data_IF_466416993459
#
_entry.id   IF_466416993459
#
_cell.length_a   1.000
_cell.length_b   1.000
_cell.length_c   1.000
_cell.angle_alpha   90.00
_cell.angle_beta   90.00
_cell.angle_gamma   90.00
#
_symmetry.space_group_name_H-M   'P 1'
#
loop_
_entity.id
_entity.type
_entity.pdbx_description
1 polymer ?
#
# COMPACT_ATOMS: atom_id res chain seq x y z
N UNK A 1 6.94 21.77 13.04
CA UNK A 1 5.86 21.36 12.17
C UNK A 1 4.62 21.77 12.36
N UNK A 2 3.81 22.15 12.06
CA UNK A 2 2.46 22.48 11.73
C UNK A 2 1.55 21.54 10.95
N UNK A 3 -0.04 21.31 11.82
CA UNK A 3 -0.86 20.44 11.95
C UNK A 3 -2.33 20.94 11.95
N UNK A 4 -3.31 20.45 11.40
CA UNK A 4 -4.60 20.52 10.91
C UNK A 4 -4.91 18.75 11.78
N UNK A 5 -6.04 19.08 12.52
CA UNK A 5 -6.37 17.71 13.36
C UNK A 5 -8.25 17.61 12.97
N UNK A 6 -8.59 16.60 12.10
CA UNK A 6 -10.05 16.57 11.59
C UNK A 6 -10.93 15.79 12.18
N UNK A 7 -11.80 15.35 13.11
CA UNK A 7 -12.22 14.03 13.37
C UNK A 7 -13.65 14.40 13.77
N UNK A 8 -14.81 14.16 13.45
CA UNK A 8 -16.03 14.40 14.00
C UNK A 8 -16.24 14.01 15.49
N UNK A 9 -15.84 12.93 16.26
CA UNK A 9 -15.48 13.53 17.64
C UNK A 9 -14.76 14.21 18.06
N UNK A 10 -15.68 15.48 18.99
CA UNK A 10 -14.72 15.98 19.62
C UNK A 10 -13.63 15.75 20.60
N UNK A 11 -13.65 14.80 21.33
CA UNK A 11 -13.31 13.69 22.78
C UNK A 11 -11.64 14.02 21.82
N UNK A 12 -11.85 12.83 20.71
CA UNK A 12 -10.82 12.63 19.87
C UNK A 12 -9.93 13.59 19.66
N UNK A 13 -10.52 14.69 18.64
CA UNK A 13 -9.53 15.92 18.37
C UNK A 13 -9.36 16.90 20.26
N UNK A 14 -9.81 16.52 20.87
CA UNK A 14 -9.08 17.20 21.90
C UNK A 14 -8.36 16.91 22.93
N UNK A 15 -7.72 15.06 22.51
CA UNK A 15 -7.15 14.53 23.09
C UNK A 15 -5.90 14.31 22.41
N UNK A 16 -6.01 14.34 20.97
CA UNK A 16 -5.11 14.71 20.12
C UNK A 16 -4.18 15.84 20.31
N UNK A 17 -5.08 16.98 20.37
CA UNK A 17 -4.62 18.39 20.59
C UNK A 17 -3.44 18.41 21.76
N UNK A 18 -4.27 17.42 22.60
CA UNK A 18 -3.55 17.62 24.03
C UNK A 18 -2.24 17.10 23.69
N UNK A 19 -2.34 15.81 23.77
CA UNK A 19 -1.34 14.81 23.46
C UNK A 19 0.28 15.40 22.31
N UNK A 20 -0.45 16.37 21.18
CA UNK A 20 0.42 16.43 20.40
C UNK A 20 0.79 17.80 20.59
N UNK A 21 0.43 18.74 21.27
CA UNK A 21 0.95 19.86 21.94
C UNK A 21 2.17 19.99 23.00
N UNK A 22 1.83 18.79 23.95
CA UNK A 22 3.31 19.25 24.61
C UNK A 22 4.95 18.15 23.79
N UNK A 23 4.59 18.30 22.62
CA UNK A 23 5.75 17.60 21.92
C UNK A 23 5.98 19.17 21.22
N UNK A 24 7.47 19.41 21.67
CA UNK A 24 8.15 20.95 21.14
C UNK A 24 8.30 21.39 19.65
N UNK A 25 7.80 20.23 18.67
CA UNK A 25 8.03 20.22 17.25
C UNK A 25 7.26 20.42 16.75
N UNK A 26 5.93 19.92 17.48
CA UNK A 26 4.41 19.72 16.82
C UNK A 26 3.67 21.05 16.91
N UNK A 27 3.22 21.97 16.22
CA UNK A 27 2.26 23.08 16.57
C UNK A 27 0.80 22.36 15.94
N UNK A 28 -0.53 22.30 16.76
CA UNK A 28 -1.69 22.28 16.24
C UNK A 28 -2.20 23.85 15.77
N UNK A 29 -2.53 23.88 14.76
CA UNK A 29 -2.99 24.81 13.89
C UNK A 29 -4.58 24.89 14.46
N UNK A 30 -5.46 24.03 14.23
CA UNK A 30 -6.52 23.93 14.17
C UNK A 30 -7.03 22.60 13.63
N UNK A 31 -8.62 22.51 14.50
CA UNK A 31 -9.03 21.29 14.25
C UNK A 31 -10.31 21.46 13.58
N UNK A 32 -11.09 20.58 13.05
CA UNK A 32 -12.53 20.49 12.58
C UNK A 32 -13.20 19.29 12.68
N UNK A 33 -14.45 19.48 12.34
CA UNK A 33 -15.30 18.07 13.04
C UNK A 33 -15.64 17.40 10.99
N UNK A 34 -15.55 17.93 10.09
CA UNK A 34 -15.81 17.74 8.47
C UNK A 34 -14.90 17.42 8.16
N UNK A 35 -15.41 16.91 6.64
CA UNK A 35 -14.63 16.89 5.28
C UNK A 35 -14.63 18.22 4.83
N UNK A 36 -15.79 19.10 5.03
CA UNK A 36 -15.59 20.41 4.23
C UNK A 36 -14.68 21.33 5.14
N UNK A 37 -14.41 21.11 6.47
CA UNK A 37 -13.54 21.89 7.67
C UNK A 37 -12.48 21.54 7.30
N UNK A 38 -12.33 20.21 7.15
CA UNK A 38 -10.64 19.91 6.55
C UNK A 38 -10.63 20.76 4.97
N UNK A 39 -11.18 20.47 4.38
CA UNK A 39 -10.87 21.38 2.77
C UNK A 39 -10.37 23.13 3.04
N UNK A 40 -11.90 23.73 3.78
CA UNK A 40 -10.80 24.89 4.22
C UNK A 40 -9.97 25.10 4.92
N UNK A 41 -9.88 24.57 6.21
CA UNK A 41 -8.59 24.83 7.02
C UNK A 41 -7.38 24.40 6.38
N UNK A 42 -7.50 23.31 5.44
CA UNK A 42 -6.13 23.44 4.78
C UNK A 42 -6.08 24.18 4.11
N UNK A 43 -6.62 24.99 3.14
CA UNK A 43 -6.35 25.97 2.47
C UNK A 43 -6.06 27.44 3.38
N UNK A 44 -6.87 27.83 4.33
CA UNK A 44 -6.64 28.71 5.12
C UNK A 44 -5.36 28.62 6.21
N UNK A 45 -5.29 27.43 6.81
CA UNK A 45 -4.36 27.14 7.41
C UNK A 45 -2.51 27.32 6.77
N UNK A 46 -2.59 26.37 5.82
CA UNK A 46 -1.75 25.41 4.96
C UNK A 46 -0.63 24.97 5.63
N UNK A 47 -1.09 24.06 6.83
CA UNK A 47 -0.89 23.35 6.99
C UNK A 47 0.39 22.07 6.85
N UNK A 48 1.93 21.85 7.17
CA UNK A 48 2.74 20.85 7.04
C UNK A 48 1.84 19.14 6.72
N UNK A 49 0.75 18.71 7.48
CA UNK A 49 -0.09 17.14 7.70
C UNK A 49 -1.16 17.93 7.96
N UNK A 50 -2.09 17.41 7.34
CA UNK A 50 -3.84 17.25 7.79
C UNK A 50 -3.15 15.69 8.26
N UNK A 51 -3.77 15.96 9.74
CA UNK A 51 -4.25 14.34 10.77
C UNK A 51 -5.55 14.48 10.09
N UNK A 52 -6.25 13.22 9.95
CA UNK A 52 -7.88 13.53 9.55
C UNK A 52 -8.25 12.12 9.82
N UNK A 53 -9.59 12.16 10.37
CA UNK A 53 -10.69 10.74 10.08
C UNK A 53 -10.73 10.36 8.76
N UNK A 54 -11.32 9.40 8.67
CA UNK A 54 -11.88 8.88 7.43
C UNK A 54 -13.43 8.31 7.20
N UNK A 55 -14.08 8.19 8.80
CA UNK A 55 -15.39 8.29 8.44
C UNK A 55 -16.46 9.59 9.54
N UNK A 56 -16.59 10.57 8.61
CA UNK A 56 -17.46 11.88 9.27
C UNK A 56 -18.03 12.01 7.94
N UNK A 57 -19.28 12.92 8.32
CA UNK A 57 -20.52 13.23 8.25
C UNK A 57 -20.46 14.88 7.60
N UNK A 58 -21.24 15.20 6.39
CA UNK A 58 -21.43 14.71 5.76
C UNK A 58 -20.63 14.14 4.36
N UNK A 59 -19.59 14.75 4.42
CA UNK A 59 -18.18 14.70 3.70
C UNK A 59 -17.21 13.78 3.95
N UNK A 60 -16.92 12.78 3.71
CA UNK A 60 -16.11 11.53 4.69
C UNK A 60 -14.56 11.92 4.23
N UNK A 61 -13.66 11.97 5.16
CA UNK A 61 -12.14 12.58 5.39
C UNK A 61 -11.60 11.49 3.75
N UNK A 62 -11.83 10.61 3.24
CA UNK A 62 -11.21 9.70 1.50
C UNK A 62 -11.80 11.07 0.74
N UNK A 63 -13.05 11.40 0.37
CA UNK A 63 -13.40 12.32 -0.11
C UNK A 63 -13.05 14.00 0.05
N UNK A 64 -12.78 14.49 1.06
CA UNK A 64 -12.01 15.53 1.62
C UNK A 64 -10.71 15.70 0.83
N UNK A 65 -10.25 14.28 1.46
CA UNK A 65 -8.54 14.41 1.05
C UNK A 65 -7.98 13.83 -0.31
N UNK A 66 -9.07 13.33 -1.02
CA UNK A 66 -9.04 13.21 -2.44
C UNK A 66 -9.43 15.04 -3.61
N UNK A 67 -10.18 15.60 -2.89
CA UNK A 67 -9.78 17.14 -3.12
C UNK A 67 -9.09 17.41 -3.06
N UNK A 68 -8.59 17.43 -1.93
CA UNK A 68 -7.27 18.29 -1.40
C UNK A 68 -6.03 17.81 -2.16
N UNK A 69 -5.90 17.20 -2.64
CA UNK A 69 -4.63 16.00 -3.15
C UNK A 69 -4.94 16.75 -4.53
N UNK A 70 -6.18 16.80 -5.25
CA UNK A 70 -6.05 16.96 -7.05
C UNK A 70 -5.95 18.20 -6.78
N UNK A 71 -6.07 19.75 -5.55
CA UNK A 71 -5.76 20.41 -5.54
C UNK A 71 -4.25 21.07 -5.26
N UNK A 72 -3.85 20.39 -4.32
CA UNK A 72 -2.20 20.37 -4.07
C UNK A 72 -1.82 19.02 -4.04
N UNK A 73 -1.27 18.47 -5.24
CA UNK A 73 -0.65 17.41 -5.37
C UNK A 73 0.35 16.58 -3.90
N UNK A 74 1.37 18.11 -3.55
CA UNK A 74 2.28 17.65 -2.37
C UNK A 74 1.24 17.89 -0.96
N UNK A 75 -0.03 17.79 -0.98
CA UNK A 75 0.17 18.20 0.24
C UNK A 75 0.03 16.27 1.23
N UNK A 76 0.62 16.73 2.60
CA UNK A 76 0.85 15.28 3.33
C UNK A 76 -0.38 15.45 4.22
N UNK A 77 -1.45 14.37 3.93
CA UNK A 77 -2.41 13.33 4.56
C UNK A 77 -2.26 12.13 5.20
N UNK A 78 -1.70 11.81 6.60
CA UNK A 78 -2.09 11.26 7.17
C UNK A 78 -4.00 10.86 8.21
N UNK A 79 -3.99 9.32 7.45
CA UNK A 79 -5.42 9.12 7.69
C UNK A 79 -5.38 8.43 9.68
N UNK A 80 -6.45 8.58 10.17
CA UNK A 80 -6.88 8.44 11.25
C UNK A 80 -7.89 7.31 11.75
N UNK A 81 -8.11 6.11 11.96
CA UNK A 81 -9.59 5.52 11.95
C UNK A 81 -9.74 4.76 13.13
N UNK A 82 -10.64 4.03 13.51
CA UNK A 82 -11.03 3.05 14.54
C UNK A 82 -11.17 1.59 13.95
N UNK A 83 -11.02 1.59 12.33
CA UNK A 83 -11.91 0.76 11.81
C UNK A 83 -10.47 0.37 10.27
N UNK A 84 -9.76 -1.01 10.85
CA UNK A 84 -9.05 -1.21 9.75
C UNK A 84 -9.37 -2.08 8.79
N UNK A 85 -10.63 -1.39 7.95
CA UNK A 85 -11.14 -1.77 6.66
C UNK A 85 -10.33 -2.20 5.29
N UNK A 86 -10.19 -3.04 4.49
CA UNK A 86 -9.53 -3.08 3.71
C UNK A 86 -9.95 -1.79 2.53
N UNK A 87 -10.90 -1.55 2.21
CA UNK A 87 -11.89 -0.96 1.20
C UNK A 87 -10.94 0.32 1.35
N UNK A 88 -11.07 1.04 2.50
CA UNK A 88 -10.91 2.62 2.84
C UNK A 88 -9.16 2.35 3.18
N UNK A 89 -8.16 1.40 3.32
CA UNK A 89 -6.90 1.54 2.80
C UNK A 89 -6.53 1.46 1.35
N UNK A 90 -7.21 0.52 0.85
CA UNK A 90 -7.00 0.70 -1.12
C UNK A 90 -7.57 2.25 -1.44
N UNK A 91 -8.13 2.89 -0.71
CA UNK A 91 -8.80 4.10 -1.53
C UNK A 91 -8.02 5.17 -0.45
N UNK A 92 -7.21 5.05 0.33
CA UNK A 92 -6.68 6.19 0.95
C UNK A 92 -5.08 5.89 0.30
N UNK A 93 -4.37 4.81 -0.41
CA UNK A 93 -4.05 4.39 -0.96
C UNK A 93 -3.54 4.70 -2.51
N UNK A 94 -4.59 4.71 -3.18
CA UNK A 94 -5.00 5.22 -4.69
C UNK A 94 -4.88 6.75 -4.74
N UNK A 95 -5.54 7.53 -3.68
CA UNK A 95 -5.30 9.19 -3.83
C UNK A 95 -4.49 9.73 -3.53
N UNK A 96 -3.33 8.87 -2.82
CA UNK A 96 -1.79 9.03 -2.53
C UNK A 96 -1.62 9.49 -1.06
N UNK A 97 -2.48 9.46 -0.07
CA UNK A 97 -1.93 10.03 1.26
C UNK A 97 -0.97 9.01 1.63
N UNK A 98 -0.02 9.70 2.59
CA UNK A 98 1.03 9.56 3.13
C UNK A 98 0.74 8.79 4.36
N UNK A 99 -0.01 8.54 4.55
CA UNK A 99 0.03 7.27 5.93
C UNK A 99 -1.29 7.15 6.17
N UNK A 100 -1.78 5.76 6.42
CA UNK A 100 -2.77 5.41 7.35
C UNK A 100 -2.75 4.75 8.72
N UNK A 101 -3.19 5.07 10.47
CA UNK A 101 -2.59 4.87 11.40
C UNK A 101 -4.56 4.40 12.08
N UNK A 102 -4.39 3.77 12.90
CA UNK A 102 -5.22 3.02 13.58
C UNK A 102 -5.19 3.91 14.72
N UNK A 103 -6.98 4.84 15.17
CA UNK A 103 -6.66 5.07 16.42
C UNK A 103 -6.20 5.00 17.69
N UNK A 104 -5.86 3.71 18.25
CA UNK A 104 -5.89 2.67 19.53
C UNK A 104 -4.51 2.99 19.65
N UNK A 105 -3.83 3.45 18.36
CA UNK A 105 -2.02 3.58 18.60
C UNK A 105 -1.72 5.07 18.78
N UNK A 106 -2.21 5.76 19.61
CA UNK A 106 -1.90 6.98 20.02
C UNK A 106 0.01 7.54 19.98
N UNK A 107 0.42 6.49 20.61
CA UNK A 107 1.96 6.70 21.04
C UNK A 107 2.32 6.82 19.77
N UNK A 108 2.42 6.55 18.84
CA UNK A 108 2.43 5.81 17.16
C UNK A 108 2.17 7.17 16.18
N UNK A 109 1.46 8.30 17.09
CA UNK A 109 1.20 9.38 15.94
C UNK A 109 1.87 10.57 15.80
N UNK A 110 2.98 10.83 16.54
CA UNK A 110 3.53 11.56 16.67
C UNK A 110 5.20 10.95 16.22
N UNK A 111 5.23 9.57 16.35
CA UNK A 111 6.86 9.11 15.33
C UNK A 111 6.51 9.21 14.06
N UNK A 112 4.73 9.25 13.70
CA UNK A 112 4.43 8.42 12.28
C UNK A 112 4.22 10.18 11.38
N UNK A 113 4.00 11.22 12.31
CA UNK A 113 3.92 13.01 12.03
C UNK A 113 5.07 13.28 11.53
N UNK A 114 6.15 12.61 12.45
CA UNK A 114 8.16 13.05 11.82
C UNK A 114 8.33 12.08 11.02
N UNK A 115 7.51 10.82 10.43
CA UNK A 115 8.17 10.08 9.33
C UNK A 115 7.68 10.63 8.39
N UNK A 116 6.42 11.16 8.18
CA UNK A 116 5.82 11.72 6.79
C UNK A 116 6.27 12.80 6.64
N UNK A 117 6.96 14.14 7.90
CA UNK A 117 7.54 15.40 6.83
C UNK A 117 8.82 14.98 6.67
N UNK A 118 9.43 13.53 6.73
CA UNK A 118 10.91 13.43 6.27
C UNK A 118 11.13 12.86 5.08
N UNK A 119 9.36 12.83 4.30
CA UNK A 119 8.92 12.22 3.18
C UNK A 119 8.70 10.67 3.06
N UNK A 120 8.61 10.03 4.10
CA UNK A 120 8.17 8.50 4.14
C UNK A 120 6.73 8.27 4.28
N UNK A 121 6.38 6.87 4.02
CA UNK A 121 4.52 6.99 4.47
C UNK A 121 4.85 6.28 5.44
N UNK A 122 3.30 5.81 6.18
CA UNK A 122 3.85 5.43 7.12
C UNK A 122 2.42 4.73 7.06
N UNK A 123 2.36 2.97 7.20
CA UNK A 123 1.22 2.64 7.72
C UNK A 123 1.38 1.84 9.05
N UNK A 124 0.07 1.51 9.70
CA UNK A 124 0.17 0.47 11.16
C UNK A 124 0.57 -0.80 10.46
N UNK A 125 1.08 -1.18 11.48
CA UNK A 125 1.53 -3.00 11.39
C UNK A 125 0.27 -3.91 10.42
N UNK A 126 -1.36 -3.41 11.83
CA UNK A 126 -2.22 -4.19 10.90
C UNK A 126 -2.66 -4.10 9.47
N UNK A 127 -2.39 -2.33 9.09
CA UNK A 127 -2.89 -1.93 8.16
C UNK A 127 -1.48 -2.90 6.81
N UNK A 128 -0.35 -2.64 7.24
CA UNK A 128 0.24 -3.53 6.16
C UNK A 128 -0.26 -5.24 5.77
N UNK A 129 -0.41 -5.57 6.95
CA UNK A 129 -1.08 -6.90 6.77
C UNK A 129 -2.40 -7.02 5.95
N UNK A 130 -2.63 -6.09 6.26
CA UNK A 130 -4.26 -6.14 4.83
C UNK A 130 -4.12 -5.68 3.62
N UNK A 131 -2.94 -4.44 3.17
CA UNK A 131 -1.90 -4.06 2.38
C UNK A 131 -1.83 -5.24 1.65
N UNK A 132 -1.43 -6.36 1.93
CA UNK A 132 -0.86 -7.73 1.38
C UNK A 132 -1.89 -8.78 1.07
N UNK A 133 -2.95 -8.37 1.89
CA UNK A 133 -4.24 -9.33 1.26
C UNK A 133 -5.43 -8.17 -0.02
N UNK A 134 -4.96 -6.89 0.04
CA UNK A 134 -5.59 -6.17 -0.51
C UNK A 134 -4.56 -6.10 -2.14
N UNK A 135 -3.61 -6.30 -1.87
CA UNK A 135 -3.45 -6.14 -3.10
C UNK A 135 -3.52 -7.54 -3.03
N UNK A 136 -4.76 -7.06 -5.13
CA UNK A 136 -4.93 -8.54 -5.54
C UNK A 136 -3.85 -9.60 -5.55
N UNK A 137 -4.17 -10.32 -5.76
CA UNK A 137 -3.06 -11.03 -6.03
C UNK A 137 -3.35 -10.50 -7.72
N UNK A 138 -2.10 -10.23 -7.95
CA UNK A 138 -1.96 -9.56 -9.13
C UNK A 138 -1.89 -10.64 -9.88
N UNK A 139 -2.76 -10.56 -10.79
CA UNK A 139 -3.73 -12.12 -11.63
C UNK A 139 -2.43 -12.85 -11.11
N UNK A 140 -2.47 -13.78 -10.01
CA UNK A 140 -1.49 -15.33 -10.03
C UNK A 140 -1.58 -15.81 -11.58
N UNK A 141 -0.29 -15.72 -12.39
CA UNK A 141 -0.69 -15.85 -13.87
C UNK A 141 -1.81 -16.96 -13.62
N UNK A 142 -2.92 -16.90 -14.23
CA UNK A 142 -3.36 -18.94 -13.97
C UNK A 142 -3.21 -19.18 -15.22
N UNK A 143 -2.15 -20.40 -15.00
CA UNK A 143 -1.73 -21.03 -16.53
C UNK A 143 -2.58 -20.90 -17.77
N UNK A 144 -4.27 -20.70 -17.39
CA UNK A 144 -4.66 -20.95 -18.20
C UNK A 144 -5.01 -19.11 -19.33
N UNK A 145 -4.75 -17.71 -18.34
CA UNK A 145 -4.68 -16.68 -19.02
C UNK A 145 -3.28 -16.28 -19.74
N UNK A 146 -1.87 -17.31 -19.61
CA UNK A 146 -1.08 -17.40 -20.42
C UNK A 146 -0.92 -18.70 -21.77
N UNK A 147 -2.03 -19.02 -21.54
CA UNK A 147 -2.13 -20.28 -21.86
C UNK A 147 -0.86 -21.46 -21.87
N UNK A 148 -0.63 -21.54 -20.61
CA UNK A 148 -0.08 -22.05 -20.06
C UNK A 148 -0.30 -23.47 -19.80
N UNK A 149 -0.04 -25.04 -19.13
CA UNK A 149 -0.69 -26.12 -18.89
C UNK A 149 0.20 -25.55 -17.41
N UNK A 150 -0.39 -26.40 -16.61
CA UNK A 150 -0.13 -26.38 -14.90
C UNK A 150 1.51 -26.56 -15.23
N UNK A 151 1.58 -27.93 -15.52
CA UNK A 151 3.12 -28.39 -15.74
C UNK A 151 4.18 -26.92 -16.33
N UNK A 152 3.96 -26.55 -17.14
CA UNK A 152 4.40 -25.16 -17.84
C UNK A 152 4.70 -24.15 -16.65
N UNK A 153 3.24 -24.00 -16.00
CA UNK A 153 3.67 -22.91 -15.03
C UNK A 153 4.43 -23.31 -13.52
N UNK A 154 4.55 -24.35 -13.31
CA UNK A 154 5.30 -24.84 -12.21
C UNK A 154 6.63 -25.12 -12.87
N UNK A 155 6.93 -25.48 -13.41
CA UNK A 155 8.81 -25.61 -14.45
C UNK A 155 8.71 -23.81 -13.97
N UNK A 156 8.09 -22.84 -14.92
CA UNK A 156 8.47 -21.85 -15.03
C UNK A 156 8.49 -20.71 -13.20
N UNK A 157 7.89 -21.56 -12.70
CA UNK A 157 8.16 -20.83 -11.01
C UNK A 157 9.28 -21.64 -10.32
N UNK A 158 9.90 -22.49 -10.79
CA UNK A 158 10.49 -23.39 -10.38
C UNK A 158 12.34 -22.59 -11.14
N UNK A 159 12.06 -22.07 -12.54
CA UNK A 159 13.19 -21.50 -13.06
C UNK A 159 13.43 -20.30 -12.92
N UNK A 160 12.47 -19.33 -11.98
CA UNK A 160 12.17 -17.89 -11.44
C UNK A 160 13.10 -18.06 -10.15
N UNK A 161 12.67 -18.94 -9.26
CA UNK A 161 13.34 -19.66 -7.85
C UNK A 161 14.62 -19.78 -8.17
N UNK A 162 15.12 -20.08 -9.25
CA UNK A 162 16.73 -20.10 -9.70
C UNK A 162 17.17 -21.52 -9.95
N UNK A 163 16.74 -22.65 -10.02
CA UNK A 163 16.90 -23.68 -10.17
C UNK A 163 17.48 -24.41 -10.95
N UNK A 164 18.21 -24.97 -10.94
CA UNK A 164 18.97 -25.85 -12.26
C UNK A 164 17.85 -26.63 -12.91
N UNK A 165 18.32 -26.79 -14.18
CA UNK A 165 17.35 -27.95 -14.85
C UNK A 165 17.82 -29.04 -14.36
N UNK A 166 18.63 -29.59 -13.27
CA UNK A 166 18.54 -30.82 -12.98
C UNK A 166 17.76 -30.84 -11.35
N UNK A 167 17.97 -29.97 -10.78
CA UNK A 167 17.56 -29.79 -9.64
C UNK A 167 15.77 -29.33 -9.77
N UNK A 168 15.24 -28.69 -11.21
CA UNK A 168 13.87 -29.27 -11.26
C UNK A 168 13.96 -30.43 -11.97
N UNK A 169 14.27 -31.18 -12.50
CA UNK A 169 14.15 -32.54 -12.60
C UNK A 169 14.05 -33.63 -11.97
N UNK A 170 14.84 -33.11 -10.69
CA UNK A 170 14.70 -33.85 -9.07
C UNK A 170 13.61 -33.70 -8.87
N UNK A 171 12.89 -32.13 -8.66
CA UNK A 171 11.85 -32.05 -8.13
C UNK A 171 10.42 -32.26 -8.52
N UNK A 172 10.92 -32.70 -10.12
CA UNK A 172 9.34 -33.44 -10.54
C UNK A 172 9.34 -34.30 -10.72
N UNK A 173 10.56 -35.11 -10.57
CA UNK A 173 10.39 -36.70 -11.13
C UNK A 173 10.61 -36.68 -12.58
N UNK A 174 11.08 -35.88 -13.18
CA UNK A 174 11.28 -35.77 -14.68
C UNK A 174 12.90 -36.13 -15.05
N UNK A 175 12.91 -36.33 -16.31
CA UNK A 175 14.70 -35.90 -16.82
C UNK A 175 14.83 -34.47 -16.86
N UNK A 176 16.14 -34.68 -16.81
CA UNK A 176 16.75 -33.12 -17.89
C UNK A 176 16.45 -32.94 -18.49
N UNK A 177 16.68 -33.67 -19.73
CA UNK A 177 16.15 -33.51 -21.24
C UNK A 177 14.35 -32.81 -21.43
N UNK A 178 13.92 -33.83 -20.52
CA UNK A 178 12.46 -33.25 -20.47
C UNK A 178 12.04 -31.85 -19.75
N UNK A 179 12.74 -31.79 -19.25
CA UNK A 179 12.30 -29.99 -18.44
C UNK A 179 13.38 -28.85 -19.27
N UNK A 180 14.51 -29.41 -20.27
CA UNK A 180 14.80 -28.45 -21.14
C UNK A 180 14.12 -28.17 -22.30
N UNK A 181 13.12 -28.99 -22.89
CA UNK A 181 12.13 -29.52 -24.03
C UNK A 181 10.86 -28.24 -23.17
N UNK A 182 10.64 -28.36 -22.20
CA UNK A 182 9.64 -27.39 -21.09
C UNK A 182 9.84 -25.92 -21.16
N UNK A 183 11.28 -25.96 -21.15
CA UNK A 183 11.51 -24.27 -20.80
C UNK A 183 11.96 -23.76 -22.14
N UNK A 184 12.20 -24.70 -23.52
CA UNK A 184 12.24 -24.45 -24.83
C UNK A 184 10.76 -23.95 -25.77
N UNK A 185 9.69 -24.48 -24.96
CA UNK A 185 8.58 -24.36 -24.64
C UNK A 185 7.58 -22.78 -24.49
N UNK A 186 8.13 -22.70 -22.95
CA UNK A 186 8.07 -21.57 -22.43
C UNK A 186 8.57 -20.63 -22.97
N UNK A 187 9.64 -20.55 -23.66
CA UNK A 187 10.58 -19.37 -24.50
C UNK A 187 10.20 -19.14 -25.70
N UNK A 188 9.35 -20.18 -26.31
CA UNK A 188 8.80 -19.68 -27.66
C UNK A 188 7.37 -19.11 -27.37
N UNK A 189 6.63 -19.52 -26.15
CA UNK A 189 5.46 -19.26 -25.75
C UNK A 189 5.32 -17.89 -25.47
N UNK A 190 6.38 -17.54 -24.84
CA UNK A 190 5.94 -16.26 -24.32
C UNK A 190 6.69 -15.20 -25.32
N UNK A 191 7.61 -15.54 -26.05
CA UNK A 191 8.17 -14.57 -26.96
C UNK A 191 9.38 -14.20 -25.99
N UNK A 192 9.75 -15.17 -25.15
CA UNK A 192 11.40 -14.90 -24.39
C UNK A 192 12.56 -15.27 -25.41
N UNK A 193 13.64 -15.01 -25.17
CA UNK A 193 14.82 -14.99 -25.84
C UNK A 193 15.76 -16.15 -24.69
N UNK A 194 15.41 -15.73 -23.58
CA UNK A 194 16.34 -17.12 -22.14
C UNK A 194 16.36 -17.45 -21.31
N UNK A 195 16.65 -17.95 -20.51
CA UNK A 195 15.92 -18.35 -19.10
C UNK A 195 15.89 -17.25 -18.18
N UNK A 196 16.80 -16.20 -18.45
CA UNK A 196 16.66 -14.77 -17.25
C UNK A 196 15.22 -13.84 -17.78
N UNK A 197 15.20 -14.12 -18.53
CA UNK A 197 14.22 -13.59 -19.15
C UNK A 197 12.67 -13.94 -18.94
N UNK A 198 12.86 -15.63 -18.50
CA UNK A 198 11.73 -16.29 -17.94
C UNK A 198 11.07 -15.93 -16.65
N UNK A 199 12.73 -16.45 -15.66
CA UNK A 199 12.35 -15.63 -14.34
C UNK A 199 11.72 -14.21 -13.90
N UNK A 200 12.30 -13.04 -14.70
CA UNK A 200 12.13 -11.42 -15.09
C UNK A 200 10.71 -11.40 -15.43
N UNK A 201 10.10 -12.48 -16.26
CA UNK A 201 8.85 -12.01 -16.69
C UNK A 201 7.89 -13.06 -15.53
N UNK A 202 7.91 -13.92 -14.97
CA UNK A 202 7.37 -14.84 -13.72
C UNK A 202 7.47 -13.60 -12.46
N UNK A 203 8.30 -12.79 -12.00
CA UNK A 203 8.20 -11.24 -11.32
C UNK A 203 7.35 -10.63 -11.50
N UNK A 204 7.38 -10.07 -12.79
CA UNK A 204 6.70 -8.78 -13.17
C UNK A 204 5.63 -9.13 -13.67
N UNK A 205 4.95 -10.52 -13.24
CA UNK A 205 3.88 -10.85 -14.09
C UNK A 205 2.81 -11.75 -12.51
N UNK A 206 3.54 -11.31 -11.20
CA UNK A 206 2.77 -11.19 -10.15
C UNK A 206 3.42 -12.66 -9.53
N UNK A 207 3.98 -13.01 -9.84
CA UNK A 207 5.30 -14.15 -9.21
C UNK A 207 6.15 -13.76 -7.61
N UNK A 208 5.53 -14.85 -6.98
CA UNK A 208 6.27 -14.45 -5.16
C UNK A 208 7.13 -15.64 -5.43
N UNK A 209 8.40 -15.35 -5.03
CA UNK A 209 9.11 -16.43 -4.35
C UNK A 209 8.83 -17.02 -3.07
N UNK A 210 9.18 -18.05 -2.76
CA UNK A 210 9.03 -19.01 -1.82
C UNK A 210 9.84 -18.64 -0.68
#
# INVERSE_FOLDING_TARGET
MKIIIIDDDPFVCMSLQTILSVQDDIEVLATGASGEDAIRLYHDCAPDILLMDIQMQPVSGLAAGEQILRDDPSARILFLTTFSDSEYIAQALKIGARGYLIKQDIEGIAPALRAVMSGQSVFGGEVISKIQSLTPEQPTLSPEALGLSEREAEILRLVADGLSNREIAQALYLSDGTVRNYISTLLDKLQLRDRTQLAVYYYKNGGKSI
#
